data_IF_989231553012
#
_entry.id   IF_989231553012
#
_cell.length_a   1.000
_cell.length_b   1.000
_cell.length_c   1.000
_cell.angle_alpha   90.00
_cell.angle_beta   90.00
_cell.angle_gamma   90.00
#
_symmetry.space_group_name_H-M   'P 1'
#
loop_
_entity.id
_entity.type
_entity.pdbx_description
1 polymer ?
#
# COMPACT_ATOMS: atom_id res chain seq x y z
N UNK A 1 13.94 29.74 2.23
CA UNK A 1 12.44 29.12 2.55
C UNK A 1 12.88 28.59 4.07
N UNK A 2 12.24 29.86 5.29
CA UNK A 2 12.40 29.16 6.40
C UNK A 2 11.77 28.25 6.67
N UNK A 3 12.62 26.46 7.40
CA UNK A 3 12.28 25.50 7.93
C UNK A 3 11.10 25.50 8.45
N UNK A 4 9.63 25.01 8.20
CA UNK A 4 8.60 25.26 9.31
C UNK A 4 9.10 24.30 10.49
N UNK A 5 9.13 25.23 11.43
CA UNK A 5 9.29 24.61 12.60
C UNK A 5 8.09 23.88 13.13
N UNK A 6 8.06 21.91 13.46
CA UNK A 6 7.14 21.63 13.45
C UNK A 6 7.36 21.20 15.30
N UNK A 7 5.85 20.96 16.09
CA UNK A 7 6.05 21.12 17.67
C UNK A 7 5.41 19.80 17.85
N UNK A 8 5.91 19.14 18.83
CA UNK A 8 5.05 17.62 19.17
C UNK A 8 5.82 17.56 19.92
N UNK A 9 5.02 17.13 21.36
CA UNK A 9 5.30 16.35 22.27
C UNK A 9 5.21 14.96 22.45
N UNK A 10 6.19 14.25 22.27
CA UNK A 10 6.24 12.58 22.68
C UNK A 10 6.48 11.96 23.65
N UNK A 11 5.82 11.12 24.46
CA UNK A 11 5.47 11.14 25.58
C UNK A 11 5.33 9.24 25.31
N UNK A 12 6.40 8.38 25.96
CA UNK A 12 6.57 6.93 25.89
C UNK A 12 5.81 6.40 27.22
N UNK A 13 4.72 5.48 27.07
CA UNK A 13 4.19 5.03 28.18
C UNK A 13 4.67 3.35 28.40
N UNK A 14 4.43 2.30 29.74
CA UNK A 14 4.51 0.86 29.56
C UNK A 14 4.15 0.73 28.10
N UNK A 15 5.20 -0.55 28.08
CA UNK A 15 5.18 -1.27 26.76
C UNK A 15 5.57 -0.93 25.20
N UNK A 16 6.00 0.87 25.64
CA UNK A 16 6.96 1.39 24.75
C UNK A 16 6.32 2.22 24.07
N UNK A 17 4.54 2.22 24.12
CA UNK A 17 3.50 3.30 23.20
C UNK A 17 3.93 4.53 23.31
N UNK A 18 3.97 5.40 22.24
CA UNK A 18 4.01 6.50 22.59
C UNK A 18 2.81 7.24 22.38
N UNK A 19 2.55 8.65 23.17
CA UNK A 19 1.65 9.54 22.83
C UNK A 19 2.43 10.54 22.58
N UNK A 20 2.20 11.09 21.48
CA UNK A 20 2.35 12.62 20.42
C UNK A 20 0.81 13.06 20.88
N UNK A 21 1.18 14.25 20.95
CA UNK A 21 0.52 15.56 21.08
C UNK A 21 0.97 16.67 20.61
N UNK A 22 0.48 17.75 19.45
CA UNK A 22 0.45 18.51 18.99
C UNK A 22 -0.44 19.62 18.53
N UNK A 23 0.02 20.78 17.99
CA UNK A 23 -0.74 22.05 18.12
C UNK A 23 -2.01 21.69 16.58
N UNK A 24 -1.43 20.97 15.64
CA UNK A 24 -1.77 21.17 14.45
C UNK A 24 -1.46 19.95 13.69
N UNK A 25 -1.92 19.82 12.19
CA UNK A 25 -1.80 18.32 11.70
C UNK A 25 -0.20 18.34 10.97
N UNK A 26 0.44 19.22 11.01
CA UNK A 26 1.94 19.32 10.67
C UNK A 26 2.54 18.73 11.91
N UNK A 27 2.62 19.02 13.03
CA UNK A 27 3.25 18.87 14.26
C UNK A 27 2.74 17.17 14.91
N UNK A 28 1.54 17.26 14.45
CA UNK A 28 1.00 15.66 15.05
C UNK A 28 1.91 14.59 13.85
N UNK A 29 1.78 14.60 12.54
CA UNK A 29 2.74 13.98 11.59
C UNK A 29 4.11 14.17 12.17
N UNK A 30 4.93 14.95 12.94
CA UNK A 30 6.24 15.25 12.43
C UNK A 30 6.72 14.60 13.79
N UNK A 31 5.66 14.08 14.59
CA UNK A 31 5.84 13.78 15.99
C UNK A 31 5.68 12.29 15.62
N UNK A 32 4.70 11.86 15.67
CA UNK A 32 4.22 10.36 14.98
C UNK A 32 5.39 9.71 13.68
N UNK A 33 6.06 10.22 12.74
CA UNK A 33 6.53 10.05 11.83
C UNK A 33 7.88 10.01 12.55
N UNK A 34 8.32 11.04 13.63
CA UNK A 34 9.89 10.69 14.63
C UNK A 34 9.89 9.10 15.26
N UNK A 35 8.75 9.20 16.09
CA UNK A 35 8.52 8.34 16.93
C UNK A 35 8.35 6.56 16.19
N UNK A 36 7.43 6.80 15.24
CA UNK A 36 7.75 5.44 14.49
C UNK A 36 8.94 5.53 13.66
N UNK A 37 9.34 5.96 12.60
CA UNK A 37 11.04 6.25 12.50
C UNK A 37 11.88 5.70 13.10
N UNK A 38 11.44 6.23 14.49
CA UNK A 38 12.60 5.68 15.88
C UNK A 38 12.66 4.39 15.94
N UNK A 39 11.62 3.69 16.23
CA UNK A 39 11.11 2.48 16.69
C UNK A 39 11.37 1.30 15.51
N UNK A 40 11.39 1.70 14.10
CA UNK A 40 11.23 0.90 13.06
C UNK A 40 11.68 0.76 12.04
N UNK A 41 12.98 1.80 12.02
CA UNK A 41 13.76 2.13 10.74
C UNK A 41 13.92 1.78 9.92
N UNK A 42 14.50 0.37 10.01
CA UNK A 42 14.95 -0.34 8.85
C UNK A 42 13.84 -1.20 7.94
N UNK A 43 13.01 -1.69 9.19
CA UNK A 43 11.39 -1.91 8.04
C UNK A 43 10.67 -1.07 6.98
N UNK A 44 10.56 0.21 7.88
CA UNK A 44 10.63 1.39 6.96
C UNK A 44 11.15 1.79 6.06
N UNK A 45 12.09 2.09 5.84
CA UNK A 45 12.89 2.18 4.73
C UNK A 45 13.68 1.02 3.60
N UNK A 46 13.20 -0.17 4.31
CA UNK A 46 12.99 -1.57 3.22
C UNK A 46 11.83 -1.38 2.55
N UNK A 47 10.51 -1.04 2.79
CA UNK A 47 9.28 -0.35 1.84
C UNK A 47 9.81 0.68 1.32
N UNK A 48 10.24 2.19 1.10
CA UNK A 48 10.97 2.59 0.38
C UNK A 48 11.95 2.24 -0.62
N UNK A 49 12.62 0.83 -0.63
CA UNK A 49 12.99 0.42 -2.17
C UNK A 49 12.45 -0.30 -2.66
N UNK A 50 11.35 -0.59 -2.65
CA UNK A 50 10.25 -0.60 -3.36
C UNK A 50 9.93 0.09 -4.27
N UNK A 51 8.91 1.09 -3.43
CA UNK A 51 9.00 2.23 -4.55
C UNK A 51 9.80 3.54 -5.40
N UNK A 52 10.73 3.09 -4.75
CA UNK A 52 12.17 3.49 -5.49
C UNK A 52 12.44 2.50 -6.35
N UNK A 53 12.58 1.08 -6.70
CA UNK A 53 12.73 0.14 -7.69
C UNK A 53 14.31 0.47 -7.37
N UNK A 54 15.10 0.25 -6.16
CA UNK A 54 15.69 0.03 -5.92
C UNK A 54 16.75 -1.48 -5.07
N UNK A 55 15.63 -2.55 -5.09
CA UNK A 55 16.13 -3.63 -4.20
C UNK A 55 17.77 -4.54 -4.91
N UNK A 56 17.27 -4.15 -6.49
CA UNK A 56 18.54 -4.86 -7.17
C UNK A 56 19.79 -4.30 -7.25
N UNK A 57 19.87 -2.81 -6.97
CA UNK A 57 20.66 -1.75 -6.42
C UNK A 57 21.29 -3.02 -5.33
N UNK A 58 20.74 -2.88 -4.27
CA UNK A 58 20.98 -3.12 -2.80
C UNK A 58 21.76 -4.19 -2.45
N UNK A 59 20.37 -5.53 -3.38
CA UNK A 59 20.52 -6.66 -3.35
C UNK A 59 21.01 -7.85 -3.94
N UNK A 60 21.37 -7.22 -5.18
CA UNK A 60 21.37 -7.91 -6.47
C UNK A 60 20.47 -7.83 -7.09
N UNK A 61 20.07 -9.14 -8.35
CA UNK A 61 19.50 -9.66 -8.82
C UNK A 61 18.14 -10.30 -8.35
N UNK A 62 18.63 -10.62 -6.82
CA UNK A 62 17.81 -11.64 -5.82
C UNK A 62 17.44 -13.04 -6.44
N UNK A 63 16.96 -14.34 -6.09
CA UNK A 63 16.62 -15.75 -6.34
C UNK A 63 15.58 -15.44 -7.67
N UNK A 64 15.92 -16.38 -8.18
CA UNK A 64 15.39 -16.06 -10.13
C UNK A 64 14.75 -14.83 -11.16
N UNK A 65 15.95 -13.82 -9.53
CA UNK A 65 15.81 -12.48 -10.51
C UNK A 65 14.48 -11.27 -9.72
N UNK A 66 13.78 -11.87 -8.88
CA UNK A 66 13.03 -11.44 -8.30
C UNK A 66 13.22 -10.13 -7.60
N UNK A 67 14.25 -9.35 -7.75
CA UNK A 67 14.64 -7.45 -6.88
C UNK A 67 14.31 -7.27 -8.37
N UNK A 68 15.24 -7.97 -9.62
CA UNK A 68 14.91 -7.17 -10.78
C UNK A 68 13.34 -6.84 -11.26
N UNK A 69 12.86 -8.13 -11.38
CA UNK A 69 11.39 -8.21 -11.41
C UNK A 69 10.58 -7.56 -10.57
N UNK A 70 10.59 -7.05 -9.22
CA UNK A 70 10.18 -6.41 -8.48
C UNK A 70 10.58 -4.64 -8.57
N UNK A 71 11.30 -4.30 -8.57
CA UNK A 71 12.35 -3.24 -9.45
C UNK A 71 11.10 -2.52 -10.60
N UNK A 72 11.49 -3.41 -11.76
CA UNK A 72 10.61 -3.21 -12.96
C UNK A 72 9.20 -3.15 -12.75
N UNK A 73 8.65 -4.35 -12.17
CA UNK A 73 7.10 -4.19 -11.72
C UNK A 73 6.98 -3.05 -10.76
N UNK A 74 7.59 -1.97 -10.18
CA UNK A 74 7.04 -0.74 -9.81
C UNK A 74 7.16 0.19 -10.87
N UNK A 75 8.01 -0.04 -11.17
CA UNK A 75 8.10 1.06 -11.96
C UNK A 75 7.30 1.14 -13.68
N UNK A 76 6.90 -0.17 -13.97
CA UNK A 76 5.61 -0.31 -15.03
C UNK A 76 3.88 0.03 -14.49
N UNK A 77 3.92 -0.29 -12.83
CA UNK A 77 3.03 0.16 -11.77
C UNK A 77 2.67 1.86 -12.10
N UNK A 78 4.00 2.56 -12.14
CA UNK A 78 4.22 3.67 -11.85
C UNK A 78 3.67 4.57 -10.65
N UNK A 79 4.21 4.10 -9.64
CA UNK A 79 3.38 4.34 -8.30
C UNK A 79 4.22 5.92 -8.01
N UNK A 80 5.20 6.22 -8.02
CA UNK A 80 6.20 7.57 -8.09
C UNK A 80 5.70 8.62 -8.92
N UNK A 81 4.84 8.28 -10.33
CA UNK A 81 3.94 9.02 -11.23
C UNK A 81 2.98 9.56 -10.66
N UNK A 82 1.95 8.61 -9.67
CA UNK A 82 0.72 8.29 -9.12
C UNK A 82 1.30 9.10 -8.13
N UNK A 83 2.61 9.11 -7.16
CA UNK A 83 2.34 10.29 -6.02
C UNK A 83 2.02 11.53 -6.11
N UNK A 84 2.19 11.77 -7.42
CA UNK A 84 1.61 13.35 -7.62
C UNK A 84 0.71 14.08 -7.80
N UNK A 85 -0.71 12.63 -8.55
CA UNK A 85 -2.13 13.25 -8.43
C UNK A 85 -2.91 12.88 -7.05
N UNK A 86 -1.89 11.83 -6.34
CA UNK A 86 -2.08 11.15 -5.20
C UNK A 86 -1.64 12.35 -4.02
N UNK A 87 -0.95 13.59 -3.63
CA UNK A 87 -0.27 14.38 -3.16
C UNK A 87 -1.76 15.35 -3.51
N UNK A 88 -1.84 15.82 -4.68
CA UNK A 88 -2.40 17.19 -5.43
C UNK A 88 -3.82 16.67 -4.95
N UNK A 89 -4.65 15.49 -4.63
CA UNK A 89 -6.39 15.27 -4.19
C UNK A 89 -5.88 15.59 -3.04
N UNK A 90 -5.19 15.70 -1.88
CA UNK A 90 -5.09 16.15 -0.44
C UNK A 90 -5.51 17.49 0.02
N UNK A 91 -6.33 17.83 1.02
CA UNK A 91 -6.80 18.43 1.81
C UNK A 91 -5.54 19.44 2.52
N UNK A 92 -5.59 20.30 2.77
CA UNK A 92 -4.44 21.21 3.37
C UNK A 92 -4.04 20.76 4.63
N UNK A 93 -4.95 19.97 5.83
CA UNK A 93 -4.90 19.99 6.94
C UNK A 93 -3.86 18.22 6.72
N UNK A 94 -4.03 17.30 5.68
CA UNK A 94 -3.47 16.59 5.40
C UNK A 94 -2.15 15.94 4.38
N UNK A 95 -2.05 17.13 3.73
CA UNK A 95 -0.69 17.47 3.11
C UNK A 95 0.09 18.13 4.13
N UNK A 96 -0.03 18.87 5.33
CA UNK A 96 0.88 18.91 6.41
C UNK A 96 0.69 18.07 7.07
N UNK A 97 -0.26 16.69 7.58
CA UNK A 97 -0.12 15.81 7.92
C UNK A 97 1.68 14.93 7.36
N UNK A 98 1.61 14.90 5.98
CA UNK A 98 2.66 14.45 5.49
C UNK A 98 3.79 14.97 5.42
N UNK A 99 3.75 15.91 5.03
CA UNK A 99 4.73 16.97 5.19
C UNK A 99 5.70 17.10 6.32
N UNK A 100 4.64 16.86 7.63
CA UNK A 100 5.13 16.64 9.01
C UNK A 100 5.93 15.25 9.32
N UNK A 101 5.07 14.18 8.68
CA UNK A 101 5.32 12.77 9.07
C UNK A 101 6.84 12.69 8.29
N UNK A 102 7.07 13.00 7.04
CA UNK A 102 8.11 12.69 6.23
C UNK A 102 9.50 13.85 6.60
N UNK A 103 8.70 14.87 7.54
CA UNK A 103 9.96 15.73 8.45
C UNK A 103 10.35 14.77 9.63
N UNK A 104 9.32 14.11 10.32
CA UNK A 104 9.97 13.43 11.43
C UNK A 104 10.62 12.37 11.07
N UNK A 105 10.13 11.16 9.93
CA UNK A 105 11.16 10.39 9.76
C UNK A 105 12.37 10.80 9.80
N UNK A 106 12.41 11.66 8.74
CA UNK A 106 13.54 12.15 8.03
C UNK A 106 15.19 12.44 9.00
N UNK A 107 14.28 12.77 10.30
CA UNK A 107 14.86 13.63 11.67
C UNK A 107 14.89 12.04 11.90
N UNK A 108 14.19 10.98 12.18
CA UNK A 108 14.63 9.69 12.87
C UNK A 108 15.85 9.25 12.04
N UNK A 109 15.70 9.02 10.82
CA UNK A 109 17.04 8.89 9.69
C UNK A 109 18.48 9.57 10.35
N UNK A 110 18.71 10.73 10.45
CA UNK A 110 19.59 11.50 10.53
C UNK A 110 19.97 10.74 12.40
N UNK A 111 19.34 11.21 13.15
CA UNK A 111 19.70 10.56 14.35
C UNK A 111 20.22 9.09 14.73
N UNK A 112 19.85 8.26 13.77
CA UNK A 112 20.06 6.58 13.59
C UNK A 112 21.84 6.86 13.10
N UNK A 113 21.81 7.80 12.19
CA UNK A 113 23.17 7.27 11.86
C UNK A 113 24.15 8.05 12.19
N UNK A 114 23.87 9.73 12.72
CA UNK A 114 24.80 9.85 13.72
C UNK A 114 25.07 9.62 14.98
N UNK A 115 24.10 8.67 15.48
CA UNK A 115 24.24 7.93 16.64
C UNK A 115 25.11 6.20 16.79
N UNK A 116 25.10 5.98 15.58
CA UNK A 116 25.13 4.81 15.32
C UNK A 116 24.05 3.66 15.92
N UNK A 117 22.96 3.70 15.97
CA UNK A 117 22.11 3.06 16.47
C UNK A 117 21.19 2.29 15.82
N UNK A 118 21.47 1.69 14.22
CA UNK A 118 20.80 1.06 13.54
C UNK A 118 21.67 -0.46 13.69
N UNK A 119 20.65 -1.20 13.96
CA UNK A 119 21.29 -2.88 14.37
C UNK A 119 22.40 -3.08 13.32
N UNK A 120 23.09 -4.26 13.67
CA UNK A 120 23.64 -4.43 13.01
C UNK A 120 23.72 -5.41 11.86
N UNK A 121 23.21 -5.98 11.48
CA UNK A 121 22.63 -6.17 9.92
C UNK A 121 22.13 -5.35 8.96
N UNK A 122 21.74 -4.37 9.56
CA UNK A 122 21.69 -3.02 8.67
C UNK A 122 22.87 -1.34 9.12
N UNK A 123 23.64 -1.68 9.51
CA UNK A 123 24.59 -0.79 10.37
C UNK A 123 25.22 0.13 9.31
N UNK A 124 25.81 -0.68 7.87
CA UNK A 124 25.67 -0.09 7.09
C UNK A 124 25.32 0.29 5.78
N UNK A 125 23.58 0.08 5.98
CA UNK A 125 23.17 -0.18 4.78
C UNK A 125 22.52 1.78 4.86
N UNK A 126 23.16 1.92 2.92
CA UNK A 126 22.80 3.16 2.43
C UNK A 126 21.35 3.28 2.09
N UNK A 127 20.46 2.48 1.88
CA UNK A 127 19.39 2.18 1.44
C UNK A 127 18.60 2.88 3.00
N UNK A 128 18.85 2.76 4.17
CA UNK A 128 18.34 3.48 5.30
C UNK A 128 18.98 5.12 4.92
N UNK A 129 17.81 5.71 4.35
CA UNK A 129 17.94 7.32 3.53
C UNK A 129 16.81 7.84 4.35
N UNK A 130 17.13 8.90 3.79
CA UNK A 130 15.66 10.15 4.48
C UNK A 130 15.02 10.10 2.61
N UNK A 131 13.82 10.47 3.32
CA UNK A 131 12.53 10.03 2.26
C UNK A 131 11.95 11.65 1.45
N UNK A 132 12.03 12.08 0.73
CA UNK A 132 11.02 12.99 -0.01
C UNK A 132 9.57 13.07 0.03
N UNK A 133 8.67 13.88 -0.05
CA UNK A 133 7.33 13.69 0.45
C UNK A 133 6.61 12.80 -1.24
N UNK A 134 7.55 12.77 -2.30
CA UNK A 134 6.73 11.89 -3.68
C UNK A 134 7.34 10.97 -3.31
N UNK A 135 8.11 10.50 -2.58
CA UNK A 135 8.79 9.34 -2.70
C UNK A 135 8.05 8.26 -1.42
N UNK A 136 7.52 9.60 -0.20
CA UNK A 136 6.45 8.89 1.25
C UNK A 136 4.98 8.37 0.07
N UNK A 137 5.02 9.85 -0.80
CA UNK A 137 3.27 9.27 -1.19
C UNK A 137 3.46 8.15 -2.25
N UNK A 138 4.31 8.04 -2.96
CA UNK A 138 4.57 6.83 -3.66
C UNK A 138 4.57 5.39 -2.77
N UNK A 139 4.90 5.59 -1.55
CA UNK A 139 4.70 4.38 -0.73
C UNK A 139 3.33 4.62 -0.27
N UNK A 140 2.50 5.43 -0.07
CA UNK A 140 0.67 5.47 0.69
C UNK A 140 0.35 4.83 -0.69
N UNK A 141 0.60 5.26 -2.20
CA UNK A 141 0.32 4.73 -3.15
C UNK A 141 0.57 2.85 -2.91
N UNK A 142 1.35 2.74 -3.14
CA UNK A 142 1.82 1.01 -2.75
C UNK A 142 1.18 0.34 -1.30
N UNK A 143 0.89 1.19 -0.38
CA UNK A 143 -0.58 0.71 0.77
C UNK A 143 -1.25 0.41 -0.01
N UNK A 144 -1.49 1.76 -0.41
CA UNK A 144 -3.11 1.19 -1.05
C UNK A 144 -3.35 0.15 -2.06
N UNK A 145 -2.49 -0.23 -2.81
CA UNK A 145 -2.46 -1.62 -3.62
C UNK A 145 -2.41 -3.09 -2.77
N UNK A 146 -2.00 -3.27 -1.65
CA UNK A 146 -1.68 -4.66 -0.55
C UNK A 146 -2.08 -5.54 -0.85
N UNK A 147 -3.39 -5.64 -1.26
CA UNK A 147 -4.28 -6.70 -1.59
C UNK A 147 -4.57 -6.74 -3.30
N UNK A 148 -4.09 -6.32 -3.99
CA UNK A 148 -4.12 -5.64 -5.55
C UNK A 148 -3.08 -5.78 -5.92
N UNK A 149 -2.31 -4.96 -6.86
CA UNK A 149 -1.83 -4.76 -7.50
C UNK A 149 0.15 -4.94 -6.93
N UNK A 150 0.22 -4.27 -5.65
CA UNK A 150 1.24 -4.55 -5.22
C UNK A 150 1.79 -6.49 -5.30
N UNK A 151 0.97 -7.34 -5.31
CA UNK A 151 1.28 -8.80 -5.38
C UNK A 151 1.41 -9.48 -6.74
N UNK A 152 1.27 -8.51 -7.37
CA UNK A 152 1.13 -8.76 -9.35
C UNK A 152 2.45 -7.82 -9.82
N UNK A 153 3.34 -7.01 -8.49
CA UNK A 153 4.55 -6.52 -9.37
C UNK A 153 5.98 -7.30 -10.30
N UNK A 154 5.92 -8.39 -9.46
CA UNK A 154 7.10 -9.60 -10.11
C UNK A 154 6.73 -11.00 -11.33
N UNK A 155 4.93 -10.14 -11.74
CA UNK A 155 4.67 -10.99 -13.00
C UNK A 155 4.70 -10.04 -13.70
N UNK A 156 4.48 -8.72 -13.66
CA UNK A 156 4.57 -7.19 -14.02
C UNK A 156 5.72 -7.19 -15.11
N UNK A 157 6.82 -6.87 -13.88
CA UNK A 157 8.46 -7.10 -14.27
C UNK A 157 9.02 -8.24 -15.56
N UNK A 158 8.25 -9.53 -15.30
CA UNK A 158 8.48 -9.75 -16.33
C UNK A 158 8.00 -10.35 -17.44
N UNK A 159 6.56 -9.35 -17.47
CA UNK A 159 5.76 -9.29 -19.03
C UNK A 159 6.54 -8.83 -19.90
N UNK A 160 7.25 -9.67 -20.75
CA UNK A 160 7.39 -9.54 -22.32
C UNK A 160 7.28 -10.45 -23.51
N UNK A 161 7.09 -9.76 -24.05
CA UNK A 161 6.10 -10.40 -25.47
C UNK A 161 7.19 -11.58 -26.08
N UNK A 162 7.09 -12.72 -27.04
CA UNK A 162 7.77 -13.50 -27.75
C UNK A 162 8.88 -13.16 -28.79
N UNK A 163 10.11 -13.37 -28.44
CA UNK A 163 10.82 -12.69 -29.32
C UNK A 163 10.72 -13.55 -30.21
N UNK A 164 12.28 -13.20 -31.06
CA UNK A 164 12.77 -14.15 -31.89
C UNK A 164 12.95 -15.74 -31.86
N UNK A 165 13.57 -15.81 -30.37
CA UNK A 165 13.67 -17.13 -29.63
C UNK A 165 12.47 -17.79 -28.90
N UNK A 166 11.42 -17.02 -29.26
CA UNK A 166 9.93 -17.69 -28.79
C UNK A 166 9.72 -16.64 -27.11
N UNK A 167 8.53 -17.22 -26.71
CA UNK A 167 8.09 -16.76 -25.74
C UNK A 167 9.28 -16.97 -24.53
N UNK A 168 8.88 -16.05 -23.86
CA UNK A 168 10.16 -15.96 -22.55
C UNK A 168 9.25 -16.89 -21.26
N UNK A 169 9.84 -17.92 -20.35
CA UNK A 169 9.54 -18.92 -19.75
C UNK A 169 8.24 -18.18 -18.94
N UNK A 170 7.02 -18.68 -18.51
CA UNK A 170 6.17 -18.33 -17.34
C UNK A 170 6.74 -18.02 -16.21
N UNK A 171 6.38 -16.95 -15.08
CA UNK A 171 6.87 -16.50 -13.69
C UNK A 171 6.68 -18.14 -13.42
N UNK A 172 7.97 -17.98 -12.36
CA UNK A 172 7.05 -19.09 -11.05
C UNK A 172 5.98 -18.73 -10.34
N UNK A 173 5.68 -19.99 -9.70
CA UNK A 173 4.73 -19.68 -8.94
C UNK A 173 4.73 -19.13 -7.44
N UNK A 174 5.85 -18.84 -7.23
CA UNK A 174 6.27 -17.93 -5.76
C UNK A 174 6.47 -16.97 -6.26
N UNK A 175 5.94 -16.03 -7.54
CA UNK A 175 6.13 -14.44 -7.96
C UNK A 175 4.99 -14.07 -8.14
N UNK A 176 3.85 -15.04 -8.00
CA UNK A 176 2.84 -14.60 -6.81
C UNK A 176 2.63 -14.57 -5.52
N UNK A 177 3.03 -13.43 -5.44
CA UNK A 177 3.31 -12.67 -3.96
C UNK A 177 2.84 -13.84 -2.77
N UNK A 178 2.84 -14.05 -2.03
CA UNK A 178 2.48 -14.46 -0.47
C UNK A 178 1.34 -14.95 -0.07
N UNK A 179 -0.08 -14.18 -0.57
CA UNK A 179 -1.65 -14.07 -0.70
C UNK A 179 -1.89 -15.00 -1.47
N UNK A 180 -0.91 -15.90 -2.50
CA UNK A 180 -1.36 -16.88 -3.13
C UNK A 180 -1.60 -18.50 -2.69
N UNK A 181 -0.59 -18.39 -1.18
CA UNK A 181 -0.78 -18.98 -0.30
C UNK A 181 -1.56 -19.50 1.29
N UNK A 182 -2.18 -18.37 1.09
CA UNK A 182 -2.84 -18.00 2.71
C UNK A 182 -3.30 -16.69 1.87
N UNK A 183 -5.22 -17.14 1.78
CA UNK A 183 -5.96 -15.27 2.00
C UNK A 183 -5.53 -14.80 3.03
N UNK A 184 -5.56 -13.47 2.89
CA UNK A 184 -5.72 -12.18 4.29
C UNK A 184 -6.49 -12.76 5.50
N UNK A 185 -6.38 -13.37 6.61
CA UNK A 185 -6.66 -13.89 8.08
C UNK A 185 -6.95 -12.63 8.63
N UNK A 186 -8.31 -12.94 9.50
CA UNK A 186 -8.27 -11.38 10.47
C UNK A 186 -9.74 -12.16 10.77
N UNK A 187 -10.09 -11.30 12.56
CA UNK A 187 -11.44 -11.59 13.31
C UNK A 187 -11.26 -10.48 13.03
N UNK A 188 -12.73 -9.98 13.90
CA UNK A 188 -13.12 -8.69 14.29
C UNK A 188 -14.22 -8.79 14.68
N UNK A 189 -14.92 -8.39 15.88
CA UNK A 189 -16.08 -8.42 16.21
C UNK A 189 -16.64 -7.26 16.47
N UNK A 190 -18.01 -6.33 16.40
CA UNK A 190 -18.39 -5.40 16.97
C UNK A 190 -19.98 -5.72 17.64
N UNK A 191 -19.94 -5.50 18.87
CA UNK A 191 -21.21 -6.03 19.46
C UNK A 191 -21.82 -5.08 19.89
N UNK A 192 -23.71 -4.58 19.90
CA UNK A 192 -24.43 -3.90 20.24
C UNK A 192 -24.73 -3.64 21.68
N UNK A 193 -24.86 -2.26 21.96
CA UNK A 193 -25.72 -2.42 23.48
C UNK A 193 -26.98 -3.09 23.84
N UNK A 194 -27.83 -4.18 22.95
CA UNK A 194 -28.56 -4.77 23.41
C UNK A 194 -28.17 -6.17 23.65
N UNK A 195 -26.89 -6.34 23.51
CA UNK A 195 -26.47 -8.13 24.19
C UNK A 195 -25.37 -7.16 25.19
N UNK A 196 -24.84 -6.68 25.05
CA UNK A 196 -23.46 -6.40 26.27
C UNK A 196 -24.14 -5.75 27.80
N UNK A 197 -23.56 -6.16 28.33
CA UNK A 197 -24.26 -5.87 29.76
C UNK A 197 -24.17 -4.51 30.52
N UNK A 198 -23.13 -3.42 29.83
CA UNK A 198 -23.21 -2.09 30.07
C UNK A 198 -23.89 -1.04 29.34
N UNK A 199 -24.76 -1.96 28.15
CA UNK A 199 -25.33 -1.08 27.29
C UNK A 199 -24.11 0.06 26.54
N UNK A 200 -23.33 -0.40 26.46
CA UNK A 200 -22.33 0.08 25.19
C UNK A 200 -21.87 -0.75 24.27
N UNK A 201 -21.24 -0.08 23.36
CA UNK A 201 -20.63 -1.08 22.39
C UNK A 201 -19.75 -1.59 22.41
N UNK A 202 -19.16 -2.85 22.01
CA UNK A 202 -17.73 -3.13 22.23
C UNK A 202 -17.17 -3.72 20.98
N UNK A 203 -15.80 -3.72 20.55
CA UNK A 203 -15.28 -3.65 19.55
C UNK A 203 -13.89 -4.56 19.80
N UNK A 204 -13.75 -5.95 19.06
CA UNK A 204 -12.35 -6.88 19.17
C UNK A 204 -11.81 -6.61 18.23
N UNK A 205 -10.88 -5.77 17.81
CA UNK A 205 -9.60 -6.05 16.72
C UNK A 205 -8.64 -7.08 16.97
N UNK A 206 -8.83 -7.81 15.53
CA UNK A 206 -7.71 -9.19 15.72
C UNK A 206 -7.50 -9.25 14.30
N UNK A 207 -6.13 -8.86 14.12
CA UNK A 207 -6.09 -9.16 12.81
C UNK A 207 -4.43 -9.70 12.60
N UNK A 208 -4.60 -10.93 11.04
CA UNK A 208 -3.44 -11.35 11.40
C UNK A 208 -2.53 -11.14 10.01
N UNK A 209 -1.56 -10.55 10.72
CA UNK A 209 -0.49 -10.22 9.71
C UNK A 209 0.60 -10.71 10.52
N UNK A 210 1.82 -10.62 9.11
CA UNK A 210 2.80 -11.48 9.08
C UNK A 210 3.82 -10.78 10.70
N UNK A 211 4.46 -11.48 11.77
CA UNK A 211 5.17 -10.91 12.65
C UNK A 211 6.19 -10.50 12.37
N UNK A 212 6.70 -9.98 10.40
CA UNK A 212 8.49 -9.41 10.42
C UNK A 212 7.85 -9.04 9.26
N UNK A 213 9.09 -8.11 8.62
CA UNK A 213 8.81 -7.01 7.80
C UNK A 213 7.94 -5.82 7.88
N UNK A 214 7.55 -5.62 6.81
CA UNK A 214 6.51 -3.89 6.67
C UNK A 214 5.16 -4.08 6.87
N UNK A 215 4.54 -5.22 6.58
CA UNK A 215 2.80 -5.49 7.35
C UNK A 215 2.54 -5.81 8.79
N UNK A 216 3.36 -4.81 9.25
CA UNK A 216 3.49 -4.93 10.97
C UNK A 216 2.67 -3.82 11.07
N UNK A 217 1.89 -3.78 12.27
CA UNK A 217 0.83 -2.98 13.14
C UNK A 217 2.15 -1.93 14.07
N UNK A 218 1.98 -1.08 14.32
CA UNK A 218 2.63 -0.09 15.74
C UNK A 218 1.64 0.48 16.52
N UNK A 219 1.60 0.50 17.66
CA UNK A 219 0.36 1.09 18.35
C UNK A 219 0.98 2.33 19.00
N UNK A 220 0.23 3.33 18.81
CA UNK A 220 0.35 4.98 19.29
C UNK A 220 -0.55 5.13 19.25
N UNK A 221 -1.08 6.54 19.73
CA UNK A 221 -1.97 7.51 20.20
C UNK A 221 -1.65 9.46 19.74
N UNK A 222 -2.56 9.93 19.25
CA UNK A 222 -2.30 11.03 18.26
C UNK A 222 -3.65 12.11 18.96
N UNK A 223 -2.43 12.84 19.49
CA UNK A 223 -3.48 14.21 20.07
C UNK A 223 -3.03 15.52 19.46
N UNK A 224 -4.47 15.87 18.90
CA UNK A 224 -4.56 17.57 18.41
C UNK A 224 -5.22 17.96 19.57
N UNK A 225 -5.50 19.21 20.38
CA UNK A 225 -6.46 19.15 21.00
C UNK A 225 -7.52 19.67 20.49
N UNK A 226 -9.16 19.30 20.54
CA UNK A 226 -10.36 19.86 20.11
C UNK A 226 -10.49 19.51 18.63
N UNK A 227 -9.46 18.61 17.88
CA UNK A 227 -9.52 18.31 16.57
C UNK A 227 -9.24 16.55 16.53
N UNK A 228 -8.65 16.09 17.15
CA UNK A 228 -8.33 14.85 17.36
C UNK A 228 -7.87 14.26 18.58
N UNK A 229 -8.62 12.84 18.82
CA UNK A 229 -7.66 12.19 19.83
C UNK A 229 -8.01 10.41 19.80
N UNK A 230 -7.21 9.85 19.00
CA UNK A 230 -7.36 8.76 18.42
C UNK A 230 -6.14 7.66 19.54
N UNK A 231 -6.72 6.62 19.44
CA UNK A 231 -5.41 5.57 19.77
C UNK A 231 -5.87 4.14 19.22
N UNK A 232 -4.95 3.74 19.40
CA UNK A 232 -4.79 2.33 18.08
C UNK A 232 -3.39 1.83 17.85
N UNK A 233 -3.15 0.94 16.41
CA UNK A 233 -2.43 0.71 15.58
C UNK A 233 -2.42 1.34 13.86
N UNK A 234 -0.97 1.50 13.53
CA UNK A 234 -1.03 2.40 12.29
C UNK A 234 0.08 0.81 11.66
N UNK A 235 -0.43 1.01 10.70
CA UNK A 235 0.81 -0.50 9.50
C UNK A 235 2.13 0.65 9.24
N UNK A 236 3.43 0.10 9.38
CA UNK A 236 4.78 0.40 9.30
C UNK A 236 5.11 1.87 7.92
N UNK A 237 4.80 2.84 8.63
CA UNK A 237 5.13 3.88 7.49
C UNK A 237 4.18 4.77 7.42
N UNK A 238 2.94 4.38 7.91
CA UNK A 238 1.88 5.04 7.46
C UNK A 238 1.18 6.02 8.63
N UNK A 239 0.62 7.44 8.38
CA UNK A 239 0.45 8.21 9.33
C UNK A 239 -0.87 7.71 9.56
N UNK A 240 -1.54 8.27 11.12
CA UNK A 240 -2.94 8.18 12.12
C UNK A 240 -3.32 7.14 12.49
N UNK A 241 -4.33 6.63 12.40
CA UNK A 241 -4.57 5.11 13.12
C UNK A 241 -5.36 4.53 11.93
N UNK A 242 -5.20 3.25 11.88
CA UNK A 242 -6.26 2.20 11.08
C UNK A 242 -6.95 1.16 11.85
N UNK A 243 -6.68 1.08 12.83
CA UNK A 243 -7.39 0.44 13.67
C UNK A 243 -7.59 0.56 15.34
N UNK A 244 -8.82 0.99 15.75
CA UNK A 244 -8.55 1.71 16.82
C UNK A 244 -9.56 1.77 17.51
N UNK A 245 -9.69 3.09 18.27
CA UNK A 245 -10.92 3.70 19.20
C UNK A 245 -10.45 5.35 19.56
N UNK A 246 -11.97 6.36 19.29
CA UNK A 246 -11.89 7.55 20.63
C UNK A 246 -12.72 7.47 21.26
N UNK A 247 -13.14 8.41 21.66
CA UNK A 247 -13.93 8.63 22.50
C UNK A 247 -15.54 8.33 22.36
N UNK A 248 -15.57 8.66 20.98
CA UNK A 248 -17.18 8.39 20.47
C UNK A 248 -17.06 6.85 19.65
N UNK A 249 -16.35 6.18 19.03
CA UNK A 249 -16.54 5.24 18.14
C UNK A 249 -15.21 4.54 18.01
N UNK A 250 -14.85 3.07 18.29
CA UNK A 250 -14.48 1.64 18.23
C UNK A 250 -14.63 1.23 16.87
N UNK A 251 -13.31 1.07 16.27
CA UNK A 251 -13.21 0.14 15.00
C UNK A 251 -12.27 -1.06 14.38
N UNK A 252 -12.45 -2.23 13.95
CA UNK A 252 -11.58 -3.17 13.84
C UNK A 252 -11.58 -3.29 11.93
N UNK A 253 -10.48 -3.80 11.37
CA UNK A 253 -10.43 -3.78 9.96
C UNK A 253 -10.11 -5.55 9.89
N UNK A 254 -11.13 -6.22 8.82
CA UNK A 254 -10.65 -7.92 8.42
C UNK A 254 -10.64 -7.64 6.83
N UNK A 255 -9.56 -8.12 6.00
CA UNK A 255 -9.27 -8.54 4.86
C UNK A 255 -10.97 -8.54 4.08
N UNK A 256 -11.19 -7.98 3.09
CA UNK A 256 -12.67 -8.43 2.35
C UNK A 256 -12.39 -9.18 1.54
N UNK A 257 -13.69 -10.15 1.19
CA UNK A 257 -13.42 -11.61 0.24
C UNK A 257 -13.25 -10.70 -1.36
N UNK A 258 -14.01 -9.26 -1.42
CA UNK A 258 -14.25 -8.25 -2.87
C UNK A 258 -12.86 -8.74 -3.46
N UNK A 259 -12.96 -9.18 -4.79
CA UNK A 259 -11.95 -8.79 -5.59
C UNK A 259 -11.25 -7.19 -6.05
N UNK A 260 -10.26 -6.96 -5.90
CA UNK A 260 -9.79 -5.55 -5.83
C UNK A 260 -8.79 -5.45 -7.01
N UNK A 261 -8.81 -6.13 -8.35
CA UNK A 261 -8.35 -6.24 -9.79
C UNK A 261 -9.08 -7.11 -10.83
N UNK A 262 -9.39 -7.04 -11.82
CA UNK A 262 -9.51 -7.96 -13.17
C UNK A 262 -8.57 -8.50 -14.61
N UNK A 263 -8.35 -9.74 -14.31
CA UNK A 263 -7.24 -10.15 -15.05
C UNK A 263 -7.88 -9.95 -16.70
N UNK A 264 -7.67 -9.94 -17.39
CA UNK A 264 -8.13 -9.49 -18.73
C UNK A 264 -7.01 -10.19 -19.43
N UNK A 265 -7.80 -11.76 -20.08
CA UNK A 265 -7.06 -12.41 -21.43
C UNK A 265 -7.49 -11.80 -22.95
N UNK A 266 -6.67 -11.46 -23.51
CA UNK A 266 -6.18 -11.18 -24.78
C UNK A 266 -5.90 -11.80 -25.60
N UNK A 267 -6.99 -11.68 -26.46
CA UNK A 267 -6.77 -12.84 -27.93
C UNK A 267 -5.78 -12.02 -28.74
N UNK A 268 -4.30 -12.62 -29.13
CA UNK A 268 -3.80 -12.05 -29.86
C UNK A 268 -3.40 -11.71 -31.13
N UNK A 269 -2.76 -10.78 -32.10
CA UNK A 269 -3.25 -10.63 -33.29
C UNK A 269 -2.11 -11.56 -34.18
N UNK A 270 -2.40 -12.85 -35.01
CA UNK A 270 -1.76 -14.03 -35.24
C UNK A 270 -0.25 -13.00 -35.92
N UNK A 271 0.95 -13.23 -35.52
CA UNK A 271 2.45 -13.02 -36.09
C UNK A 271 2.52 -11.51 -35.41
N UNK A 272 1.80 -10.81 -34.54
CA UNK A 272 2.15 -9.46 -34.06
C UNK A 272 1.70 -9.68 -32.47
N UNK A 273 2.76 -10.75 -30.96
CA UNK A 273 2.17 -10.82 -29.78
C UNK A 273 2.08 -9.39 -29.24
N UNK A 274 2.62 -8.02 -29.93
CA UNK A 274 2.05 -6.97 -29.43
C UNK A 274 0.72 -5.97 -29.83
N UNK A 275 -0.10 -7.00 -30.37
CA UNK A 275 -1.30 -6.44 -30.91
C UNK A 275 -2.45 -7.38 -30.24
N UNK A 276 -3.63 -6.78 -30.04
CA UNK A 276 -4.88 -7.76 -29.61
C UNK A 276 -6.42 -7.54 -30.59
N UNK A 277 -6.65 -8.24 -30.35
CA UNK A 277 -8.52 -8.08 -30.87
C UNK A 277 -9.40 -7.13 -30.03
N UNK A 278 -10.02 -6.32 -30.20
CA UNK A 278 -10.73 -5.37 -29.46
C UNK A 278 -12.53 -5.15 -30.17
N UNK A 279 -13.08 -6.30 -29.65
CA UNK A 279 -14.53 -5.73 -30.57
C UNK A 279 -14.15 -6.56 -32.12
N UNK A 280 -14.32 -5.42 -33.11
CA UNK A 280 -14.34 -5.76 -34.42
C UNK A 280 -12.42 -5.26 -34.77
N UNK A 281 -11.75 -4.62 -34.42
CA UNK A 281 -11.00 -3.71 -34.06
C UNK A 281 -9.90 -4.49 -33.62
N UNK A 282 -8.58 -4.16 -34.17
CA UNK A 282 -6.99 -4.59 -33.24
C UNK A 282 -6.48 -3.64 -32.96
N UNK A 283 -6.02 -3.71 -31.62
CA UNK A 283 -5.38 -2.16 -31.01
C UNK A 283 -4.07 -2.79 -30.52
N UNK A 284 -3.16 -1.86 -30.56
CA UNK A 284 -1.28 -1.68 -30.51
C UNK A 284 -1.33 -1.79 -29.00
N UNK A 285 -0.34 -2.57 -28.00
CA UNK A 285 0.13 -1.75 -26.93
C UNK A 285 0.94 -0.69 -26.94
N UNK A 286 0.88 -0.30 -25.32
CA UNK A 286 2.06 0.38 -25.55
C UNK A 286 3.13 0.45 -25.00
N UNK A 287 4.23 0.79 -25.14
CA UNK A 287 5.63 0.23 -24.66
C UNK A 287 6.27 1.14 -23.90
N UNK A 288 6.63 0.86 -22.77
CA UNK A 288 8.01 1.95 -22.22
C UNK A 288 9.46 1.40 -21.90
N UNK A 289 10.50 1.63 -22.47
CA UNK A 289 11.50 1.09 -21.80
C UNK A 289 11.93 1.65 -20.17
N UNK A 290 12.40 0.67 -19.55
CA UNK A 290 13.13 0.87 -17.95
C UNK A 290 14.42 0.09 -17.93
N UNK A 291 15.02 0.89 -17.47
CA UNK A 291 16.28 0.86 -16.65
C UNK A 291 16.39 0.91 -15.30
N UNK A 292 17.07 -0.06 -14.52
CA UNK A 292 17.16 -0.58 -13.23
C UNK A 292 18.97 -1.12 -12.89
N UNK A 293 19.51 -0.63 -11.95
CA UNK A 293 20.89 -0.88 -11.59
C UNK A 293 20.84 -2.12 -10.40
N UNK A 294 21.20 -3.07 -11.39
CA UNK A 294 22.00 -3.97 -10.24
C UNK A 294 23.11 -4.89 -10.02
N UNK A 295 23.05 -4.86 -8.23
CA UNK A 295 24.57 -5.27 -7.86
C UNK A 295 25.22 -6.58 -8.37
N UNK A 296 26.12 -6.77 -9.34
CA UNK A 296 26.69 -8.03 -9.52
C UNK A 296 27.56 -8.07 -8.11
N UNK A 297 28.04 -9.98 -9.00
CA UNK A 297 28.82 -10.76 -8.12
C UNK A 297 30.13 -10.27 -7.59
N UNK A 298 30.79 -9.14 -8.68
CA UNK A 298 31.96 -8.48 -9.07
C UNK A 298 31.96 -7.09 -7.63
N UNK A 299 30.21 -6.66 -6.95
CA UNK A 299 30.43 -5.71 -6.17
C UNK A 299 30.00 -4.11 -7.09
N UNK A 300 29.88 -4.52 -8.38
CA UNK A 300 29.84 -3.39 -9.29
C UNK A 300 28.14 -2.88 -9.46
N UNK A 301 27.35 -2.05 -9.68
CA UNK A 301 26.28 -2.07 -10.58
C UNK A 301 26.08 -1.96 -11.98
N UNK A 302 25.43 -2.75 -12.45
CA UNK A 302 25.52 -2.66 -13.93
C UNK A 302 23.83 -2.40 -13.91
N UNK A 303 23.61 -1.42 -15.40
CA UNK A 303 22.40 -1.35 -15.79
C UNK A 303 21.60 -2.84 -16.60
N UNK A 304 20.32 -2.77 -16.44
CA UNK A 304 19.40 -3.92 -16.54
C UNK A 304 18.39 -2.93 -17.29
N UNK A 305 18.26 -2.87 -19.13
CA UNK A 305 17.17 -2.40 -19.54
C UNK A 305 16.03 -3.26 -19.72
N UNK A 306 14.80 -3.14 -19.73
CA UNK A 306 13.50 -3.82 -20.10
C UNK A 306 12.65 -2.77 -21.02
N UNK A 307 12.08 -3.88 -21.83
CA UNK A 307 10.89 -2.81 -22.30
C UNK A 307 9.11 -3.94 -21.88
N UNK A 308 8.65 -2.83 -21.35
CA UNK A 308 7.47 -3.38 -20.11
C UNK A 308 6.27 -2.70 -21.72
N UNK A 309 4.78 -3.86 -21.11
CA UNK A 309 3.81 -3.13 -21.92
C UNK A 309 2.46 -2.89 -20.87
N UNK A 310 2.20 -2.34 -22.00
CA UNK A 310 0.60 -2.04 -21.10
C UNK A 310 -0.49 -2.37 -22.35
N UNK A 311 -1.51 -3.03 -22.04
CA UNK A 311 -2.88 -2.79 -22.96
C UNK A 311 -3.96 -1.60 -22.80
N UNK A 312 -4.77 -1.05 -23.23
CA UNK A 312 -5.70 -0.43 -22.72
C UNK A 312 -6.46 -0.82 -20.97
N UNK A 313 -6.13 -1.82 -20.44
CA UNK A 313 -7.23 -2.37 -19.50
C UNK A 313 -6.19 -2.02 -18.09
N UNK A 314 -4.37 -1.89 -18.50
CA UNK A 314 -3.26 -1.87 -17.39
C UNK A 314 -2.12 -2.30 -18.01
N UNK A 315 -1.04 -2.71 -17.04
CA UNK A 315 0.01 -3.20 -17.06
C UNK A 315 0.08 -5.10 -17.90
N UNK A 316 0.62 -5.63 -18.80
CA UNK A 316 0.85 -6.78 -19.37
C UNK A 316 1.47 -7.66 -17.68
N UNK A 317 1.21 -8.76 -17.90
CA UNK A 317 1.09 -9.89 -16.87
C UNK A 317 1.63 -10.93 -17.56
N UNK A 318 3.28 -11.50 -17.06
CA UNK A 318 3.56 -13.17 -17.36
C UNK A 318 3.31 -13.95 -16.21
N UNK A 319 2.36 -14.80 -15.98
CA UNK A 319 0.94 -15.12 -15.63
C UNK A 319 1.77 -16.64 -15.45
N UNK A 320 1.87 -17.70 -13.99
CA UNK A 320 2.64 -18.48 -13.77
C UNK A 320 1.99 -19.66 -14.39
N UNK A 321 2.70 -20.82 -15.44
CA UNK A 321 1.93 -21.96 -16.36
C UNK A 321 1.67 -21.26 -17.55
N UNK A 322 1.09 -20.42 -18.07
CA UNK A 322 0.57 -19.65 -19.03
C UNK A 322 1.28 -18.77 -19.87
N UNK A 323 2.40 -17.96 -18.71
CA UNK A 323 2.98 -17.21 -19.77
C UNK A 323 2.61 -15.49 -20.34
N UNK A 324 3.79 -15.48 -21.34
CA UNK A 324 2.74 -14.48 -22.85
C UNK A 324 3.14 -15.27 -23.80
N UNK A 325 2.30 -15.68 -24.99
CA UNK A 325 2.28 -16.58 -25.89
C UNK A 325 2.15 -15.85 -26.96
N UNK A 326 2.09 -16.83 -28.00
CA UNK A 326 1.88 -16.18 -29.80
C UNK A 326 0.52 -15.69 -30.00
N UNK A 327 -0.30 -16.56 -29.37
CA UNK A 327 -1.96 -16.12 -29.17
C UNK A 327 -2.81 -15.26 -28.37
N UNK A 328 -1.95 -15.62 -26.91
CA UNK A 328 -2.78 -15.65 -25.95
C UNK A 328 -1.62 -14.68 -25.28
N UNK A 329 -2.07 -13.68 -24.36
CA UNK A 329 -1.54 -12.84 -23.08
C UNK A 329 -2.45 -11.99 -22.60
N UNK A 330 -2.22 -11.59 -20.97
CA UNK A 330 -2.95 -11.24 -19.80
C UNK A 330 -2.03 -10.14 -19.63
N UNK A 331 -3.28 -9.36 -19.07
CA UNK A 331 -3.16 -7.93 -18.80
C UNK A 331 -4.16 -7.56 -16.99
N UNK A 332 -4.14 -6.35 -16.91
CA UNK A 332 -4.67 -6.50 -15.41
C UNK A 332 -5.18 -5.02 -14.93
N UNK A 333 -6.60 -5.07 -14.49
CA UNK A 333 -7.02 -3.35 -13.90
C UNK A 333 -7.42 -3.57 -12.34
N UNK A 334 -6.79 -2.80 -12.04
CA UNK A 334 -6.56 -2.88 -10.58
C UNK A 334 -7.71 -1.40 -10.13
N UNK A 335 -8.68 -1.92 -9.13
CA UNK A 335 -9.95 -0.49 -8.78
C UNK A 335 -9.26 0.33 -7.65
N UNK A 336 -8.07 0.18 -6.82
CA UNK A 336 -7.23 0.86 -6.24
C UNK A 336 -6.48 1.61 -6.71
N UNK A 337 -5.75 1.76 -7.87
CA UNK A 337 -4.33 1.92 -8.78
C UNK A 337 -4.67 3.59 -8.29
N UNK A 338 -6.07 4.35 -8.58
CA UNK A 338 -6.17 5.58 -8.72
C UNK A 338 -6.75 6.33 -7.73
N UNK A 339 -7.10 5.35 -6.50
CA UNK A 339 -7.94 5.55 -5.02
C UNK A 339 -6.62 6.80 -4.62
N UNK A 340 -6.99 7.90 -4.26
CA UNK A 340 -6.50 9.29 -3.86
C UNK A 340 -7.36 9.03 -2.27
N UNK A 341 -8.27 8.69 -2.29
CA UNK A 341 -9.06 9.23 -1.02
C UNK A 341 -8.88 7.74 0.25
N UNK A 342 -7.48 7.53 0.09
CA UNK A 342 -7.47 6.95 1.30
C UNK A 342 -7.31 7.21 2.13
N UNK A 343 -6.26 8.44 2.42
CA UNK A 343 -5.71 9.11 3.75
C UNK A 343 -7.22 9.74 4.45
N UNK A 344 -7.66 10.69 3.35
CA UNK A 344 -9.18 11.46 3.96
C UNK A 344 -10.06 10.08 4.40
N UNK A 345 -10.40 9.33 4.37
CA UNK A 345 -10.94 7.69 4.72
C UNK A 345 -10.49 7.87 6.11
N UNK A 346 -9.36 7.39 6.43
CA UNK A 346 -9.13 6.78 7.46
C UNK A 346 -8.86 8.46 8.33
N UNK A 347 -8.26 9.93 8.18
CA UNK A 347 -8.87 10.55 8.90
C UNK A 347 -9.88 10.90 9.72
N UNK A 348 -10.98 10.65 8.30
CA UNK A 348 -12.49 11.00 8.91
C UNK A 348 -12.53 10.10 9.62
N UNK A 349 -12.25 8.93 9.61
CA UNK A 349 -12.61 7.68 10.78
C UNK A 349 -11.84 8.14 11.88
N UNK A 350 -10.72 8.51 12.19
CA UNK A 350 -9.77 9.16 13.17
C UNK A 350 -10.56 10.59 13.49
N UNK A 351 -11.34 10.99 13.61
CA UNK A 351 -11.90 11.82 13.41
C UNK A 351 -13.50 11.75 14.22
N UNK A 352 -14.01 11.04 13.48
CA UNK A 352 -15.69 10.82 14.14
C UNK A 352 -15.85 11.00 15.58
N UNK A 353 -16.61 11.68 15.55
CA UNK A 353 -17.31 11.88 17.46
C UNK A 353 -18.46 10.67 17.56
N UNK A 354 -18.97 10.13 16.61
CA UNK A 354 -19.99 9.34 16.94
C UNK A 354 -19.96 8.49 15.83
N UNK A 355 -20.64 7.09 15.89
CA UNK A 355 -20.92 6.47 14.54
C UNK A 355 -22.02 6.51 13.43
N UNK A 356 -22.63 7.63 13.50
CA UNK A 356 -23.48 8.89 12.84
C UNK A 356 -21.95 9.49 11.42
N UNK A 357 -20.64 9.90 12.39
CA UNK A 357 -19.95 10.86 11.43
C UNK A 357 -18.63 9.88 11.11
N UNK A 358 -18.59 8.86 11.80
CA UNK A 358 -18.22 7.38 10.85
C UNK A 358 -18.21 6.91 10.01
N UNK A 359 -19.93 6.61 9.61
CA UNK A 359 -20.82 6.08 8.97
C UNK A 359 -20.55 6.91 7.24
N UNK A 360 -20.79 8.49 7.80
CA UNK A 360 -20.40 9.31 6.80
C UNK A 360 -19.34 9.51 6.14
N UNK A 361 -18.00 9.22 6.75
CA UNK A 361 -16.94 8.97 6.59
C UNK A 361 -16.64 8.15 5.02
N UNK A 362 -17.73 7.03 5.19
CA UNK A 362 -17.44 5.92 4.31
C UNK A 362 -18.75 5.95 3.20
N UNK A 363 -19.83 6.93 3.23
CA UNK A 363 -20.73 6.90 2.40
C UNK A 363 -19.97 8.47 1.69
N UNK A 364 -18.96 9.67 1.91
CA UNK A 364 -18.77 10.83 1.40
C UNK A 364 -17.56 9.83 0.79
N UNK A 365 -16.66 9.65 1.07
CA UNK A 365 -15.35 9.66 0.66
C UNK A 365 -14.78 8.48 -0.23
N UNK A 366 -15.30 7.06 0.21
CA UNK A 366 -15.08 5.60 -0.42
C UNK A 366 -13.71 5.48 -0.44
N UNK A 367 -12.96 5.95 0.00
CA UNK A 367 -11.54 5.54 0.53
C UNK A 367 -10.91 4.31 0.59
N UNK A 368 -12.16 3.47 1.04
CA UNK A 368 -11.71 2.52 2.15
C UNK A 368 -10.76 1.30 0.98
N UNK A 369 -9.19 0.75 0.92
CA UNK A 369 -8.98 0.23 -0.20
C UNK A 369 -8.94 -1.54 -0.51
N UNK A 370 -9.17 -2.43 0.71
CA UNK A 370 -9.11 -3.44 0.84
C UNK A 370 -9.92 -4.06 1.92
N UNK A 371 -10.38 -3.61 3.20
CA UNK A 371 -10.81 -4.39 3.94
C UNK A 371 -12.64 -4.23 4.14
N UNK A 372 -12.86 -5.39 4.85
CA UNK A 372 -14.46 -4.70 5.77
C UNK A 372 -13.98 -3.55 7.03
N UNK A 373 -15.13 -3.19 7.60
CA UNK A 373 -14.89 -2.61 8.92
C UNK A 373 -16.22 -2.98 9.70
N UNK A 374 -15.77 -3.55 10.92
CA UNK A 374 -16.54 -3.63 12.16
C UNK A 374 -16.35 -2.32 12.79
N UNK A 375 -17.34 -1.16 13.30
CA UNK A 375 -17.76 0.01 14.65
C UNK A 375 -18.77 -0.54 15.21
N UNK A 376 -18.28 -0.47 16.79
CA UNK A 376 -19.72 0.26 17.98
C UNK A 376 -19.52 1.39 17.84
N UNK A 377 -20.05 1.74 18.83
CA UNK A 377 -20.15 2.78 19.37
C UNK A 377 -20.08 3.58 21.16
N UNK A 378 -20.26 4.56 21.88
CA UNK A 378 -20.82 4.05 23.43
C UNK A 378 -21.87 4.35 22.90
N UNK A 379 -22.85 4.34 22.40
CA UNK A 379 -24.41 4.44 22.56
C UNK A 379 -24.77 3.42 22.76
N UNK A 380 -24.07 2.31 22.48
CA UNK A 380 -24.57 0.78 21.91
C UNK A 380 -24.44 0.38 20.70
N UNK A 381 -24.42 1.06 19.51
CA UNK A 381 -25.10 0.80 18.43
C UNK A 381 -23.32 -0.05 17.87
N UNK A 382 -23.35 -1.03 16.88
CA UNK A 382 -22.69 -1.95 16.09
C UNK A 382 -23.19 -1.56 14.91
N UNK A 383 -22.32 -1.47 13.81
CA UNK A 383 -22.40 -1.15 12.03
C UNK A 383 -21.45 -2.82 11.61
N UNK A 384 -21.36 -2.81 10.64
CA UNK A 384 -20.45 -3.45 9.68
C UNK A 384 -20.55 -2.87 8.12
N UNK A 385 -19.57 -2.85 7.33
CA UNK A 385 -20.01 -2.46 6.00
C UNK A 385 -18.56 -3.22 5.23
N UNK A 386 -18.17 -3.84 4.14
CA UNK A 386 -17.81 -4.42 3.26
C UNK A 386 -17.59 -2.84 1.97
N UNK A 387 -16.89 -1.83 2.35
CA UNK A 387 -17.04 -0.25 1.40
C UNK A 387 -15.34 -0.13 0.69
N UNK A 388 -14.95 -1.42 0.03
CA UNK A 388 -13.84 -0.87 -0.43
C UNK A 388 -13.92 -1.01 -2.03
N UNK A 389 -12.58 -0.50 -2.19
CA UNK A 389 -12.68 0.04 -3.76
C UNK A 389 -12.63 -1.22 -4.84
N UNK A 390 -14.01 -1.63 -5.58
CA UNK A 390 -14.38 -2.85 -5.87
C UNK A 390 -14.44 -2.97 -7.76
N UNK A 391 -14.00 -3.46 -8.59
CA UNK A 391 -14.26 -2.82 -10.19
C UNK A 391 -15.91 -3.54 -10.21
N UNK A 392 -16.62 -1.93 -10.60
CA UNK A 392 -17.91 -2.41 -11.45
C UNK A 392 -17.72 -3.14 -12.58
N UNK A 393 -18.17 -4.79 -12.55
CA UNK A 393 -18.51 -5.30 -13.56
C UNK A 393 -19.95 -5.01 -13.62
N UNK A 394 -20.19 -5.20 -15.61
CA UNK A 394 -21.07 -5.30 -15.56
C UNK A 394 -22.25 -6.73 -15.78
N UNK A 395 -23.41 -6.46 -15.71
CA UNK A 395 -24.30 -7.85 -15.21
C UNK A 395 -23.94 -9.19 -15.71
N UNK A 396 -23.52 -8.69 -17.56
CA UNK A 396 -23.23 -9.92 -18.28
C UNK A 396 -21.57 -10.12 -18.17
N UNK A 397 -20.91 -9.68 -17.92
CA UNK A 397 -19.78 -9.78 -17.43
C UNK A 397 -19.16 -10.70 -16.15
N UNK A 398 -20.40 -10.32 -14.78
CA UNK A 398 -20.59 -11.42 -13.69
C UNK A 398 -20.92 -12.52 -14.22
N UNK A 399 -22.05 -12.62 -14.73
CA UNK A 399 -22.54 -13.98 -15.13
C UNK A 399 -21.68 -14.84 -16.09
N UNK A 400 -20.66 -14.44 -17.04
CA UNK A 400 -20.19 -15.46 -17.78
C UNK A 400 -18.40 -15.47 -16.79
N UNK A 401 -18.54 -14.90 -15.67
CA UNK A 401 -17.38 -15.13 -14.79
C UNK A 401 -18.30 -16.45 -13.79
N UNK A 402 -19.54 -16.49 -13.70
CA UNK A 402 -19.59 -17.23 -12.59
C UNK A 402 -20.16 -18.53 -13.18
N UNK A 403 -20.54 -18.43 -14.71
CA UNK A 403 -20.65 -19.74 -15.45
C UNK A 403 -19.51 -20.56 -15.92
N UNK A 404 -18.26 -20.41 -15.49
CA UNK A 404 -16.75 -21.02 -15.72
C UNK A 404 -16.70 -21.59 -14.05
#
# INVERSE_FOLDING_TARGET
MAATAYDAEVRYTSDGVPHVRAGDWGGIGYGQGWACGRDQLPAIADQLLKVRSERARHFGAGPQGAHVASDLGYLALGVQQRAAAFRDAQRPELAALISGYVAGYNRAVTEAHEQGSLPDWCAGAEWVRTVTEQEFYAHLVDVSLLASGRNLVQLIGRAEPPGPDGPVPPSPVEALGGGAAGAGASNGWAVGGDVTASGHGMVLANPHFPWYGEARFWECHLTIPGELDVYGVSLLGTPGVQLGFNEGVAWAHTFSCGNRFTVYRLDLVPGDPTRYRFGDDERAMASERHTVAVLGDDGALHPLERTLWRSHHGPMLNLPLLGWGDELAFSYRDANLDNTAVLEQFARMDQATDLDAFQAAFAEVQGMPWVNTMAADRSGRAWYIDASATPKLSAGAQARFRDR
#
